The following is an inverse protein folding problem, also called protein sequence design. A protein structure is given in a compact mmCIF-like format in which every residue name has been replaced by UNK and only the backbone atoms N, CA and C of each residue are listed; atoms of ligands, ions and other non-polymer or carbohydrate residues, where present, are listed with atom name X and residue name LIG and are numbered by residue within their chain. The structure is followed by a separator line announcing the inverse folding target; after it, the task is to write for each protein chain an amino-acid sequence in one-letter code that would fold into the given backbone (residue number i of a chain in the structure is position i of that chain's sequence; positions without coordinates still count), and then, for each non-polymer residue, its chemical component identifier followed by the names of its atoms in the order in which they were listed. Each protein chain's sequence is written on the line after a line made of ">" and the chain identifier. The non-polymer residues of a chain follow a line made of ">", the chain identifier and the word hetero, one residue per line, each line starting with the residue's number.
data_IF_660778554337
#
_entry.id   IF_660778554337
#
_cell.length_a   1.000
_cell.length_b   1.000
_cell.length_c   1.000
_cell.angle_alpha   90.00
_cell.angle_beta   90.00
_cell.angle_gamma   90.00
#
_symmetry.space_group_name_H-M   'P 1'
#
loop_
_entity.id
_entity.type
_entity.pdbx_description
1 polymer ?
#
# COMPACT_ATOMS: atom_id res chain seq x y z
N UNK A 1 17.17 1.39 -14.41
CA UNK A 1 17.37 0.41 -13.11
C UNK A 1 18.76 0.16 -12.89
N UNK A 2 19.82 0.96 -13.23
CA UNK A 2 21.18 0.49 -13.06
C UNK A 2 21.93 0.73 -11.41
N UNK A 3 22.30 -0.53 -10.86
CA UNK A 3 22.87 -0.89 -10.06
C UNK A 3 24.59 -0.02 -9.76
N UNK A 4 24.43 0.75 -9.41
CA UNK A 4 25.79 1.33 -8.81
C UNK A 4 26.99 0.52 -7.97
N UNK A 5 28.26 0.06 -7.96
CA UNK A 5 29.06 -0.48 -7.40
C UNK A 5 29.17 -0.07 -5.83
N UNK A 6 28.81 1.21 -5.47
CA UNK A 6 28.35 1.77 -4.36
C UNK A 6 27.35 1.76 -3.52
N UNK A 7 26.49 0.91 -4.58
CA UNK A 7 24.83 0.85 -3.89
C UNK A 7 24.61 -1.09 -2.85
N UNK A 8 25.70 -1.88 -3.29
CA UNK A 8 25.71 -3.23 -2.98
C UNK A 8 25.46 -3.64 -1.58
N UNK A 9 26.06 -2.54 -0.81
CA UNK A 9 26.56 -2.73 0.42
C UNK A 9 24.97 -2.61 1.30
N UNK A 10 24.31 -1.47 0.67
CA UNK A 10 23.10 -1.40 1.30
C UNK A 10 21.99 -2.29 1.11
N UNK A 11 22.09 -2.80 -0.30
CA UNK A 11 21.28 -3.95 -1.40
C UNK A 11 21.42 -5.05 -0.13
N UNK A 12 22.43 -5.28 0.19
CA UNK A 12 22.92 -6.91 1.34
C UNK A 12 22.40 -6.83 2.43
N UNK A 13 22.18 -5.53 2.87
CA UNK A 13 21.70 -4.86 4.06
C UNK A 13 20.06 -5.11 4.50
N UNK A 14 19.68 -4.32 3.04
CA UNK A 14 18.38 -4.64 2.86
C UNK A 14 17.74 -5.82 3.11
N UNK A 15 18.71 -7.03 2.22
CA UNK A 15 18.34 -8.39 1.86
C UNK A 15 18.12 -8.82 2.98
N UNK A 16 19.42 -9.25 3.91
CA UNK A 16 19.48 -9.53 5.02
C UNK A 16 18.39 -9.67 6.25
N UNK A 17 17.66 -7.81 6.52
CA UNK A 17 16.94 -7.69 7.10
C UNK A 17 15.65 -8.58 6.78
N UNK A 18 15.51 -8.16 5.62
CA UNK A 18 14.18 -8.87 4.84
C UNK A 18 14.51 -10.60 4.82
N UNK A 19 15.46 -10.76 4.95
CA UNK A 19 15.30 -12.84 5.28
C UNK A 19 15.23 -13.04 6.68
N UNK A 20 15.88 -12.27 7.44
CA UNK A 20 15.29 -12.12 9.18
C UNK A 20 13.99 -12.02 9.29
N UNK A 21 13.38 -10.82 8.85
CA UNK A 21 12.19 -10.49 8.91
C UNK A 21 11.08 -11.91 8.37
N UNK A 22 11.48 -12.57 7.14
CA UNK A 22 10.49 -13.52 6.90
C UNK A 22 10.89 -14.69 7.72
N UNK A 23 12.18 -15.13 8.48
CA UNK A 23 12.36 -16.14 9.30
C UNK A 23 11.55 -15.69 10.91
N UNK A 24 11.55 -14.70 11.40
CA UNK A 24 10.71 -14.14 12.45
C UNK A 24 9.38 -14.51 11.99
N UNK A 25 9.03 -13.83 10.63
CA UNK A 25 7.50 -14.15 10.59
C UNK A 25 6.72 -15.65 11.02
N UNK A 26 7.65 -16.17 10.89
CA UNK A 26 7.42 -17.85 11.04
C UNK A 26 6.67 -18.09 12.57
N UNK A 27 7.53 -17.13 13.42
CA UNK A 27 7.57 -17.46 14.89
C UNK A 27 6.45 -15.97 15.43
N UNK A 28 6.41 -15.44 14.06
CA UNK A 28 5.01 -14.20 15.11
C UNK A 28 3.92 -13.78 13.79
N UNK A 29 3.03 -14.97 13.21
CA UNK A 29 2.41 -14.63 11.99
C UNK A 29 1.31 -13.78 11.63
N UNK A 30 0.97 -13.51 13.07
CA UNK A 30 0.01 -12.11 13.15
C UNK A 30 0.83 -10.71 12.85
N UNK A 31 2.14 -10.64 12.86
CA UNK A 31 2.71 -9.24 12.14
C UNK A 31 2.73 -9.18 10.98
N UNK A 32 3.27 -10.68 10.58
CA UNK A 32 3.23 -10.53 8.89
C UNK A 32 5.61 -10.13 9.04
N UNK A 33 5.57 -11.04 7.78
CA UNK A 33 7.01 -10.59 7.46
C UNK A 33 7.22 -8.73 7.09
N UNK A 34 6.23 -8.09 6.50
CA UNK A 34 6.13 -6.97 5.97
C UNK A 34 6.84 -6.02 7.33
N UNK A 35 5.69 -6.10 8.52
CA UNK A 35 5.78 -5.28 9.80
C UNK A 35 6.79 -5.73 10.40
N UNK A 36 7.61 -6.85 10.56
CA UNK A 36 8.81 -7.35 11.38
C UNK A 36 9.77 -6.51 10.83
N UNK A 37 9.56 -6.04 9.01
CA UNK A 37 10.72 -5.99 8.28
C UNK A 37 10.96 -4.21 8.62
N UNK A 38 9.67 -3.83 8.75
CA UNK A 38 9.69 -2.15 9.26
C UNK A 38 10.69 -2.09 10.04
N UNK A 39 10.07 -2.86 11.47
CA UNK A 39 10.30 -2.74 12.47
C UNK A 39 11.74 -2.46 12.87
N UNK A 40 12.09 -3.99 12.62
CA UNK A 40 13.67 -4.24 12.48
C UNK A 40 14.58 -3.26 12.01
N UNK A 41 13.59 -2.81 10.69
CA UNK A 41 14.51 -1.56 9.84
C UNK A 41 14.53 -0.40 10.68
N UNK A 42 14.00 -0.17 11.31
CA UNK A 42 13.96 1.06 12.03
C UNK A 42 14.70 0.78 13.26
N UNK A 43 14.90 0.13 14.03
CA UNK A 43 15.78 -0.68 14.84
C UNK A 43 17.58 -0.39 14.52
N UNK A 44 17.68 -1.11 13.36
CA UNK A 44 18.55 -1.48 12.71
C UNK A 44 19.31 -0.01 12.28
N UNK A 45 18.40 0.75 11.46
CA UNK A 45 18.74 1.70 10.85
C UNK A 45 19.17 2.98 11.43
N UNK A 46 18.72 2.72 12.77
CA UNK A 46 18.97 3.80 13.88
C UNK A 46 20.16 3.30 15.01
N UNK A 47 20.53 2.54 14.69
CA UNK A 47 21.41 1.64 15.67
C UNK A 47 22.80 1.34 14.65
N UNK A 48 22.92 0.18 13.93
CA UNK A 48 24.03 -0.34 13.46
C UNK A 48 24.41 0.03 12.34
N UNK A 49 23.12 0.39 11.44
CA UNK A 49 23.57 0.68 10.19
C UNK A 49 23.03 2.39 9.53
N UNK A 50 23.71 3.29 10.34
CA UNK A 50 23.39 4.28 10.40
C UNK A 50 24.58 4.89 9.80
N UNK A 51 24.91 4.34 8.24
CA UNK A 51 26.11 4.92 7.60
C UNK A 51 25.60 5.47 6.39
N UNK A 52 26.63 6.64 5.89
CA UNK A 52 25.93 7.49 4.49
C UNK A 52 26.29 6.22 3.41
N UNK A 53 27.21 6.02 3.24
CA UNK A 53 27.77 4.82 2.13
C UNK A 53 26.64 3.77 2.33
N UNK A 54 25.54 3.33 2.93
CA UNK A 54 24.73 2.54 2.69
C UNK A 54 23.46 3.05 2.19
N UNK A 55 23.14 4.29 2.33
CA UNK A 55 22.22 4.62 2.50
C UNK A 55 21.56 5.23 0.34
N UNK A 56 22.54 4.53 -0.54
CA UNK A 56 21.70 4.56 -1.98
C UNK A 56 21.54 3.53 -2.18
N UNK A 57 22.05 2.13 -1.53
CA UNK A 57 21.63 1.18 -1.50
C UNK A 57 19.89 0.45 -0.67
N UNK A 58 19.86 0.96 0.23
CA UNK A 58 19.36 1.37 1.10
C UNK A 58 17.60 1.69 -0.31
N UNK A 59 17.79 3.36 -0.39
CA UNK A 59 17.20 3.99 -1.24
C UNK A 59 16.85 2.96 -2.75
N UNK A 60 17.77 2.56 -3.04
CA UNK A 60 17.48 1.38 -4.51
C UNK A 60 16.41 0.59 -4.26
N UNK A 61 17.02 -0.23 -3.05
CA UNK A 61 16.03 -1.48 -2.51
C UNK A 61 14.64 -0.91 -2.06
N UNK A 62 14.10 0.31 -1.63
CA UNK A 62 13.01 0.67 -1.40
C UNK A 62 12.25 0.67 -2.83
N UNK A 63 12.96 1.25 -3.65
CA UNK A 63 12.08 1.20 -5.04
C UNK A 63 11.79 0.64 -6.13
N UNK A 64 13.10 0.11 -6.54
CA UNK A 64 13.12 -0.96 -7.37
C UNK A 64 12.12 -2.39 -7.80
N UNK A 65 12.13 -2.90 -6.00
CA UNK A 65 11.59 -4.21 -5.91
C UNK A 65 10.65 -4.07 -6.20
N UNK A 66 9.84 -3.29 -5.12
CA UNK A 66 8.00 -2.74 -5.84
C UNK A 66 8.16 -2.56 -6.70
N UNK A 67 8.35 -2.01 -7.63
CA UNK A 67 7.57 -1.67 -9.04
C UNK A 67 7.82 -2.89 -9.57
N UNK A 68 8.43 -3.95 -9.54
CA UNK A 68 8.47 -4.98 -9.87
C UNK A 68 7.57 -6.30 -9.54
N UNK A 69 7.25 -5.72 -8.42
CA UNK A 69 6.33 -6.57 -7.17
C UNK A 69 4.93 -6.10 -8.11
N UNK A 70 4.45 -5.08 -8.02
CA UNK A 70 3.10 -4.54 -8.71
C UNK A 70 3.43 -4.41 -9.86
N UNK A 71 3.93 -4.43 -10.73
CA UNK A 71 3.65 -5.54 -12.18
C UNK A 71 3.41 -6.52 -12.02
N UNK A 72 3.61 -7.83 -11.23
CA UNK A 72 3.20 -8.95 -11.01
C UNK A 72 2.27 -9.35 -10.58
N UNK A 73 1.89 -8.26 -9.69
CA UNK A 73 0.52 -8.63 -8.95
C UNK A 73 -0.93 -8.83 -10.11
N UNK A 74 -0.61 -8.27 -11.54
CA UNK A 74 -1.24 -8.66 -12.49
C UNK A 74 -1.32 -10.03 -12.89
N UNK A 75 -0.24 -10.88 -12.88
CA UNK A 75 -0.36 -12.48 -12.71
C UNK A 75 -1.07 -12.82 -11.82
N UNK A 76 -1.78 -12.21 -10.38
CA UNK A 76 -2.07 -13.38 -9.42
C UNK A 76 -4.07 -12.84 -9.82
N UNK A 77 -4.18 -11.81 -10.41
CA UNK A 77 -5.48 -11.29 -10.28
C UNK A 77 -6.11 -11.69 -11.61
N UNK A 78 -7.28 -11.96 -11.64
CA UNK A 78 -7.93 -12.29 -13.29
C UNK A 78 -9.61 -11.57 -13.00
N UNK A 79 -10.47 -11.61 -14.32
CA UNK A 79 -11.13 -11.01 -13.84
C UNK A 79 -12.42 -12.02 -13.73
N UNK A 80 -12.37 -13.46 -13.54
CA UNK A 80 -12.97 -14.51 -13.18
C UNK A 80 -13.32 -14.23 -11.77
N UNK A 81 -11.82 -14.00 -10.92
CA UNK A 81 -11.58 -13.62 -9.18
C UNK A 81 -12.61 -12.10 -8.60
N UNK A 82 -12.47 -11.59 -9.92
CA UNK A 82 -13.59 -10.36 -9.67
C UNK A 82 -15.35 -10.39 -9.90
N UNK A 83 -15.66 -12.10 -10.56
CA UNK A 83 -16.94 -11.95 -10.77
C UNK A 83 -16.97 -12.36 -9.68
N UNK A 84 -16.36 -13.70 -8.84
CA UNK A 84 -16.91 -14.49 -7.88
C UNK A 84 -17.35 -13.72 -6.69
N UNK A 85 -17.09 -12.23 -6.42
CA UNK A 85 -17.11 -11.15 -5.64
C UNK A 85 -18.77 -10.84 -5.65
N UNK A 86 -19.37 -11.06 -6.69
CA UNK A 86 -20.88 -10.23 -7.40
C UNK A 86 -20.59 -8.87 -7.68
N UNK A 87 -21.88 -8.24 -8.28
CA UNK A 87 -22.06 -6.71 -8.11
C UNK A 87 -21.65 -5.75 -6.55
N UNK A 88 -22.08 -6.68 -5.72
CA UNK A 88 -22.24 -6.05 -4.25
C UNK A 88 -21.19 -5.95 -3.84
N UNK A 89 -19.54 -6.98 -4.46
CA UNK A 89 -18.21 -6.66 -3.67
C UNK A 89 -17.66 -5.66 -4.50
N UNK A 90 -18.35 -5.53 -5.92
CA UNK A 90 -17.73 -4.35 -6.70
C UNK A 90 -18.11 -3.01 -6.48
N UNK A 91 -19.21 -3.08 -6.16
CA UNK A 91 -19.85 -1.64 -6.03
C UNK A 91 -19.43 -1.21 -4.40
N UNK A 92 -19.38 -1.90 -3.40
CA UNK A 92 -18.95 -1.57 -1.85
C UNK A 92 -17.36 -1.25 -2.15
N UNK A 93 -16.81 -1.75 -2.69
CA UNK A 93 -15.15 -1.49 -3.07
C UNK A 93 -14.69 -0.28 -3.74
N UNK A 94 -15.57 0.41 -5.00
CA UNK A 94 -15.75 1.37 -5.89
C UNK A 94 -16.68 2.35 -5.05
N UNK A 95 -17.08 2.22 -3.71
CA UNK A 95 -17.62 3.48 -3.30
C UNK A 95 -16.66 3.68 -1.71
N UNK A 96 -16.46 2.69 -1.29
CA UNK A 96 -15.28 2.75 0.11
C UNK A 96 -13.87 3.45 0.00
N UNK A 97 -13.37 2.69 -1.44
CA UNK A 97 -11.67 3.52 -1.60
C UNK A 97 -12.22 5.21 -2.17
N UNK A 98 -12.64 5.66 -2.73
CA UNK A 98 -12.84 7.17 -3.05
C UNK A 98 -13.25 7.72 -1.87
N UNK A 99 -14.29 7.39 -1.15
CA UNK A 99 -14.56 8.45 -0.16
C UNK A 99 -13.51 7.94 0.90
N UNK A 100 -13.07 7.37 1.44
CA UNK A 100 -11.46 6.88 2.05
C UNK A 100 -10.83 8.04 1.75
N UNK A 101 -10.69 8.06 0.21
CA UNK A 101 -9.14 9.19 -0.19
C UNK A 101 -9.43 10.72 0.36
N UNK A 102 -10.74 11.06 -0.17
CA UNK A 102 -11.90 11.91 0.00
C UNK A 102 -11.44 12.58 1.56
N UNK A 103 -12.05 11.67 2.19
CA UNK A 103 -12.27 12.29 3.69
C UNK A 103 -11.09 12.21 4.34
N UNK A 104 -9.66 11.31 4.19
CA UNK A 104 -8.13 11.36 4.30
C UNK A 104 -7.67 12.54 4.00
N UNK A 105 -7.92 12.64 2.87
CA UNK A 105 -7.26 14.20 2.15
C UNK A 105 -7.81 15.28 2.82
N UNK A 106 -9.33 15.19 3.42
CA UNK A 106 -10.41 16.49 3.54
C UNK A 106 -9.50 16.62 4.95
N UNK A 107 -9.36 15.67 6.01
CA UNK A 107 -9.21 15.99 7.29
C UNK A 107 -7.65 16.43 7.43
N UNK A 108 -7.17 15.52 6.34
CA UNK A 108 -5.13 16.05 6.32
C UNK A 108 -5.29 17.88 6.13
N UNK A 109 -5.92 17.83 5.11
CA UNK A 109 -5.49 19.74 4.75
C UNK A 109 -6.16 20.14 6.14
N UNK A 110 -7.69 20.13 6.74
CA UNK A 110 -7.62 20.92 7.33
C UNK A 110 -8.13 20.59 8.79
N UNK A 111 -8.47 19.38 9.39
CA UNK A 111 -7.42 19.03 11.01
C UNK A 111 -6.06 18.98 11.17
N UNK A 112 -5.39 18.09 10.77
CA UNK A 112 -4.12 17.70 10.60
C UNK A 112 -3.48 18.95 9.81
N UNK A 113 -3.43 19.79 9.34
CA UNK A 113 -2.88 20.33 8.06
C UNK A 113 -1.42 19.92 8.01
N UNK A 114 -1.40 19.11 7.29
CA UNK A 114 -0.70 18.66 6.40
C UNK A 114 -0.96 18.92 5.07
N UNK A 115 0.49 18.92 4.15
CA UNK A 115 0.49 19.26 2.90
C UNK A 115 -0.32 17.70 2.07
N UNK A 116 -0.46 18.67 0.64
CA UNK A 116 -1.28 17.93 -0.39
C UNK A 116 -0.69 16.52 -0.73
N UNK A 117 0.59 16.65 -0.48
CA UNK A 117 1.49 15.22 -0.86
C UNK A 117 1.40 14.22 -0.07
N UNK A 118 1.33 14.69 1.37
CA UNK A 118 1.13 13.82 2.50
C UNK A 118 -0.27 13.61 2.33
N UNK A 119 -1.48 14.18 2.36
CA UNK A 119 -2.65 13.99 2.44
C UNK A 119 -2.92 12.56 0.98
N UNK A 120 -2.46 12.88 -0.10
CA UNK A 120 -2.57 12.13 -1.36
C UNK A 120 -1.81 10.57 -0.82
N UNK A 121 -0.62 10.38 -0.27
CA UNK A 121 0.35 9.51 0.15
C UNK A 121 -0.86 8.53 1.54
N UNK A 122 -1.45 9.45 2.49
CA UNK A 122 -2.15 8.55 3.34
C UNK A 122 -3.42 8.18 3.13
N UNK A 123 -4.35 8.99 1.74
CA UNK A 123 -5.59 8.59 1.27
C UNK A 123 -5.25 7.50 0.39
N UNK A 124 -3.78 7.20 -0.50
CA UNK A 124 -3.50 5.61 -1.29
C UNK A 124 -3.23 4.88 -0.44
N UNK A 125 -2.56 5.17 0.76
CA UNK A 125 -2.10 3.93 1.51
C UNK A 125 -3.35 3.42 2.24
N UNK A 126 -4.11 3.85 2.64
CA UNK A 126 -5.25 3.64 3.48
C UNK A 126 -6.15 2.93 2.26
N UNK A 127 -6.58 3.74 1.09
CA UNK A 127 -7.91 3.47 0.54
C UNK A 127 -7.46 1.89 -0.28
N UNK A 128 -5.88 1.80 -0.64
CA UNK A 128 -5.23 0.32 -1.69
C UNK A 128 -4.70 -0.42 -0.94
N UNK A 129 -3.45 -0.24 -0.87
CA UNK A 129 -2.72 -1.47 -0.40
C UNK A 129 -1.72 -1.11 0.71
N UNK A 130 -1.51 -0.27 1.17
CA UNK A 130 -0.35 0.50 2.29
C UNK A 130 0.48 1.49 1.67
N UNK A 131 1.58 0.28 2.23
CA UNK A 131 3.04 0.37 1.79
C UNK A 131 3.09 0.73 0.30
N UNK A 132 2.87 -0.26 -0.24
CA UNK A 132 3.08 -0.42 -2.39
C UNK A 132 2.26 0.37 -2.87
N UNK A 133 0.86 1.28 -2.05
CA UNK A 133 0.47 2.35 -3.38
C UNK A 133 0.96 4.06 -2.73
N UNK A 134 1.59 3.58 -1.83
CA UNK A 134 2.75 4.64 -1.32
C UNK A 134 3.61 4.68 -1.90
N UNK A 135 3.95 3.79 -2.11
CA UNK A 135 5.47 3.53 -3.29
C UNK A 135 4.80 3.72 -4.71
N UNK A 136 3.64 3.71 -5.03
CA UNK A 136 3.76 3.84 -6.58
C UNK A 136 3.52 5.07 -6.84
N UNK A 137 2.50 6.06 -5.79
CA UNK A 137 2.18 7.41 -5.74
C UNK A 137 2.95 8.25 -5.73
N UNK A 138 3.99 8.07 -4.59
CA UNK A 138 5.15 8.83 -4.04
C UNK A 138 5.86 9.62 -5.17
N UNK A 139 6.26 8.64 -6.32
CA UNK A 139 7.13 9.96 -7.09
C UNK A 139 6.48 10.58 -8.30
N UNK A 140 5.43 9.99 -8.29
CA UNK A 140 3.77 10.61 -9.26
C UNK A 140 3.95 12.06 -8.99
N UNK A 141 3.57 12.09 -7.80
CA UNK A 141 3.10 13.54 -7.32
C UNK A 141 4.48 14.49 -6.75
N UNK A 142 6.07 13.96 -6.53
CA UNK A 142 7.01 14.79 -5.84
C UNK A 142 6.97 14.46 -4.84
N UNK A 143 6.30 13.65 -4.14
CA UNK A 143 6.61 13.77 -2.86
C UNK A 143 7.92 13.24 -2.08
N UNK A 144 8.47 14.03 -1.61
CA UNK A 144 9.74 13.71 -0.16
C UNK A 144 9.95 12.30 0.20
N UNK A 145 11.37 12.03 0.34
CA UNK A 145 11.60 10.52 0.97
C UNK A 145 11.17 11.13 2.36
N UNK A 146 10.56 11.98 3.14
CA UNK A 146 10.10 12.47 4.45
C UNK A 146 8.70 12.07 4.52
N UNK A 147 7.55 12.84 3.39
CA UNK A 147 6.43 12.66 3.41
C UNK A 147 6.14 11.18 3.15
N UNK A 148 7.13 10.20 2.18
CA UNK A 148 6.90 8.90 1.96
C UNK A 148 7.00 8.30 3.06
N UNK A 149 8.19 8.20 3.75
CA UNK A 149 8.59 7.40 5.37
C UNK A 149 7.76 8.02 6.14
N UNK A 150 6.80 8.39 6.38
CA UNK A 150 6.15 9.25 7.62
C UNK A 150 4.69 8.17 7.11
N UNK A 151 3.89 8.70 5.98
CA UNK A 151 3.01 8.25 5.42
C UNK A 151 2.90 6.34 5.44
N UNK A 152 4.33 5.68 5.02
CA UNK A 152 4.55 4.34 5.30
C UNK A 152 4.13 3.81 6.66
N UNK A 153 5.17 4.44 7.80
CA UNK A 153 4.89 4.30 8.88
C UNK A 153 3.63 4.24 9.65
N UNK A 154 2.63 5.39 9.45
CA UNK A 154 1.25 5.88 9.89
C UNK A 154 0.37 4.97 9.04
N UNK A 155 0.48 4.37 8.12
CA UNK A 155 -0.54 3.38 7.30
C UNK A 155 -0.18 2.22 7.71
N UNK A 156 1.31 1.55 8.16
CA UNK A 156 1.36 0.22 8.57
C UNK A 156 1.30 -0.06 10.08
N UNK A 157 1.18 1.10 10.93
CA UNK A 157 0.32 1.34 12.06
C UNK A 157 -0.87 0.84 12.55
N UNK A 158 -1.59 2.08 11.70
CA UNK A 158 -3.02 1.66 11.54
C UNK A 158 -3.03 0.14 10.80
N UNK A 159 -2.77 -0.35 10.07
CA UNK A 159 -3.19 -1.88 9.56
C UNK A 159 -2.58 -3.02 10.80
N UNK A 160 -1.73 -2.45 11.61
CA UNK A 160 -1.36 -3.44 13.03
C UNK A 160 -2.70 -3.23 14.07
N UNK A 161 -2.94 -1.77 14.25
CA UNK A 161 -4.18 -1.60 15.02
C UNK A 161 -5.33 -2.40 14.42
N UNK A 162 -5.86 -2.60 13.32
CA UNK A 162 -6.97 -2.87 13.16
C UNK A 162 -6.65 -4.96 12.91
N UNK A 163 -5.51 -5.06 12.74
CA UNK A 163 -5.46 -6.83 12.53
C UNK A 163 -5.59 -7.10 14.33
N UNK A 164 -5.22 -6.30 15.35
CA UNK A 164 -6.08 -6.78 16.42
C UNK A 164 -7.89 -6.59 16.65
N UNK A 165 -7.85 -5.52 16.37
CA UNK A 165 -9.27 -5.19 16.58
C UNK A 165 -10.26 -5.99 15.77
N UNK A 166 -10.35 -6.10 14.29
CA UNK A 166 -11.32 -6.47 13.41
C UNK A 166 -11.74 -8.10 14.00
N UNK A 167 -10.70 -8.80 13.96
CA UNK A 167 -10.84 -10.17 14.12
C UNK A 167 -12.39 -10.09 15.76
N UNK A 168 -11.79 -9.31 16.52
CA UNK A 168 -13.18 -9.07 17.26
C UNK A 168 -14.54 -8.37 16.96
N UNK A 169 -14.11 -7.28 16.34
CA UNK A 169 -15.60 -6.19 15.94
C UNK A 169 -16.52 -7.54 15.23
N UNK A 170 -15.41 -7.44 14.18
CA UNK A 170 -16.03 -8.25 12.70
C UNK A 170 -17.24 -9.42 13.07
N UNK A 171 -16.70 -10.77 13.78
CA UNK A 171 -17.74 -11.47 14.33
C UNK A 171 -18.59 -11.08 15.03
N UNK A 172 -18.90 -10.16 15.95
CA UNK A 172 -19.60 -9.69 16.97
C UNK A 172 -20.34 -8.68 16.32
N UNK A 173 -20.28 -8.46 15.09
CA UNK A 173 -21.20 -7.43 14.32
C UNK A 173 -21.60 -8.30 13.48
N UNK A 174 -21.40 -9.32 12.91
CA UNK A 174 -21.94 -9.85 11.51
C UNK A 174 -22.23 -11.32 11.79
N UNK A 175 -22.38 -11.62 13.46
CA UNK A 175 -23.08 -13.00 13.90
C UNK A 175 -22.43 -14.12 12.99
N UNK A 176 -21.26 -14.44 12.92
CA UNK A 176 -20.32 -15.08 12.24
C UNK A 176 -20.48 -15.12 10.59
N UNK A 177 -21.16 -14.50 9.84
CA UNK A 177 -21.29 -14.66 8.50
C UNK A 177 -19.39 -14.03 7.79
N UNK A 178 -19.35 -14.91 7.27
CA UNK A 178 -17.76 -14.99 6.83
C UNK A 178 -17.56 -14.39 5.79
N UNK A 179 -18.54 -14.31 4.69
CA UNK A 179 -18.14 -13.18 3.45
C UNK A 179 -18.23 -11.72 3.89
N UNK A 180 -19.25 -11.25 5.39
CA UNK A 180 -19.18 -9.49 5.77
C UNK A 180 -17.93 -9.48 6.52
N UNK A 181 -17.78 -10.74 7.13
CA UNK A 181 -16.64 -10.57 7.73
C UNK A 181 -15.46 -9.93 7.27
N UNK A 182 -14.53 -10.40 5.84
CA UNK A 182 -14.40 -10.79 4.37
C UNK A 182 -13.88 -9.28 4.02
N UNK A 183 -15.64 -8.78 3.50
CA UNK A 183 -15.70 -7.63 3.41
C UNK A 183 -15.06 -6.65 4.08
N UNK A 184 -15.09 -6.54 5.52
CA UNK A 184 -14.92 -5.28 6.95
C UNK A 184 -13.49 -5.57 6.39
N UNK A 185 -12.91 -6.57 6.70
CA UNK A 185 -11.04 -7.22 6.95
C UNK A 185 -10.23 -6.89 5.67
N UNK A 186 -11.27 -6.94 4.42
CA UNK A 186 -10.71 -7.25 2.84
C UNK A 186 -10.58 -5.67 2.72
N UNK A 187 -11.59 -4.75 2.68
CA UNK A 187 -12.03 -3.71 2.79
C UNK A 187 -11.40 -2.16 3.30
N UNK A 188 -10.74 -2.65 4.47
CA UNK A 188 -10.22 -2.21 5.63
C UNK A 188 -8.95 -2.18 5.71
N UNK A 189 -8.42 -3.42 6.30
CA UNK A 189 -6.64 -3.55 6.08
C UNK A 189 -5.77 -3.02 5.05
N UNK A 190 -4.60 -2.65 5.40
CA UNK A 190 -3.92 -2.09 4.05
C UNK A 190 -3.05 -3.46 3.69
N UNK A 191 -2.06 -3.60 4.64
CA UNK A 191 -1.71 -4.57 3.69
C UNK A 191 -2.14 -5.86 3.38
N UNK A 192 -1.75 -6.39 2.24
CA UNK A 192 -2.29 -7.91 2.14
C UNK A 192 -1.69 -9.54 3.44
N UNK A 193 -0.47 -9.47 3.61
CA UNK A 193 -0.19 -9.86 4.69
C UNK A 193 -1.19 -9.61 6.16
N UNK A 194 -1.22 -8.43 6.35
CA UNK A 194 -2.29 -7.93 7.86
C UNK A 194 -3.13 -8.72 7.38
N UNK A 195 -4.38 -8.46 6.23
CA UNK A 195 -5.23 -8.88 5.64
C UNK A 195 -5.50 -10.00 5.91
N UNK A 196 -4.23 -10.87 5.69
CA UNK A 196 -4.34 -12.88 5.61
C UNK A 196 -4.27 -12.93 7.76
N UNK A 197 -3.50 -11.98 8.04
CA UNK A 197 -2.94 -12.34 9.42
C UNK A 197 -4.56 -11.93 10.15
N UNK A 198 -5.14 -10.81 9.94
CA UNK A 198 -6.14 -10.75 10.58
C UNK A 198 -7.64 -11.53 10.41
N UNK A 199 -7.80 -12.04 9.49
CA UNK A 199 -8.45 -12.92 8.71
C UNK A 199 -8.14 -14.40 9.45
N UNK A 200 -7.07 -14.85 9.10
CA UNK A 200 -6.65 -16.22 9.95
C UNK A 200 -6.86 -16.05 11.57
N UNK A 201 -7.18 -14.81 12.38
CA UNK A 201 -7.09 -15.10 13.62
C UNK A 201 -8.79 -15.34 13.50
N UNK A 202 -9.98 -15.31 12.62
CA UNK A 202 -11.03 -15.34 12.42
C UNK A 202 -11.39 -16.99 12.03
N UNK A 203 -11.29 -17.20 10.97
CA UNK A 203 -11.07 -18.75 10.12
C UNK A 203 -11.05 -18.86 8.87
N UNK A 204 -10.82 -19.77 8.59
CA UNK A 204 -10.45 -20.53 6.93
C UNK A 204 -11.41 -19.46 5.70
N UNK A 205 -12.14 -19.21 5.91
CA UNK A 205 -13.49 -19.20 4.62
C UNK A 205 -13.39 -17.38 4.99
N UNK A 206 -12.84 -16.69 6.17
CA UNK A 206 -13.07 -15.41 6.13
C UNK A 206 -11.75 -14.62 5.32
N UNK A 207 -10.27 -15.92 5.57
CA UNK A 207 -9.32 -15.83 4.36
C UNK A 207 -9.44 -15.67 3.18
N UNK A 208 -10.20 -16.53 2.54
CA UNK A 208 -10.64 -16.43 1.27
C UNK A 208 -11.25 -15.23 0.48
N UNK A 209 -12.16 -14.81 1.30
CA UNK A 209 -13.41 -13.52 1.12
C UNK A 209 -12.77 -12.46 1.51
N UNK A 210 -11.99 -12.16 2.40
CA UNK A 210 -10.76 -10.91 2.76
C UNK A 210 -9.76 -10.55 1.80
N UNK A 211 -9.20 -12.06 1.12
CA UNK A 211 -8.56 -11.33 0.03
C UNK A 211 -9.20 -11.20 -1.32
N UNK A 212 -10.05 -11.69 -1.72
CA UNK A 212 -10.70 -11.36 -2.50
C UNK A 212 -11.08 -9.83 -2.55
N UNK A 213 -12.12 -9.08 -1.70
CA UNK A 213 -12.08 -8.40 -1.50
C UNK A 213 -10.10 -6.98 -1.83
N UNK A 214 -9.49 -7.62 -1.11
CA UNK A 214 -8.25 -7.11 -0.79
C UNK A 214 -7.85 -6.76 -2.65
N UNK A 215 -7.88 -8.28 -2.95
CA UNK A 215 -7.32 -8.25 -4.70
C UNK A 215 -8.19 -7.04 -5.60
N UNK A 216 -9.38 -6.65 -5.31
CA UNK A 216 -10.05 -5.70 -6.21
C UNK A 216 -9.99 -4.15 -5.60
N UNK A 217 -9.06 -4.27 -4.45
CA UNK A 217 -8.52 -2.67 -3.99
C UNK A 217 -7.15 -2.26 -4.65
N UNK A 218 -6.36 -3.79 -4.99
CA UNK A 218 -4.72 -3.75 -5.49
C UNK A 218 -5.38 -3.21 -6.68
N UNK A 219 -6.46 -3.97 -7.47
CA UNK A 219 -6.62 -3.69 -8.98
C UNK A 219 -6.97 -2.29 -9.27
N UNK A 220 -7.40 -1.67 -8.35
CA UNK A 220 -7.83 0.01 -8.32
C UNK A 220 -6.53 0.93 -8.10
N UNK A 221 -5.18 0.28 -7.93
CA UNK A 221 -3.80 0.82 -7.60
C UNK A 221 -3.23 1.91 -9.11
N UNK A 222 -4.09 1.13 -9.99
CA UNK A 222 -3.59 2.01 -11.15
C UNK A 222 -4.21 3.13 -11.59
N UNK A 223 -5.71 3.14 -11.00
CA UNK A 223 -6.96 4.29 -11.36
C UNK A 223 -6.23 5.55 -10.32
N UNK A 224 -6.07 4.90 -8.73
CA UNK A 224 -5.85 5.35 -7.94
C UNK A 224 -4.43 6.73 -8.14
N UNK A 225 -2.87 5.46 -8.67
CA UNK A 225 -1.99 6.28 -9.30
C UNK A 225 -2.31 7.43 -10.51
N UNK A 226 -3.00 7.14 -11.54
CA UNK A 226 -3.59 8.18 -12.40
C UNK A 226 -4.35 8.97 -11.95
N UNK A 227 -4.94 9.03 -11.11
CA UNK A 227 -5.93 10.35 -10.71
C UNK A 227 -5.24 11.05 -10.25
N UNK A 228 -4.78 10.65 -8.87
CA UNK A 228 -3.28 11.68 -7.92
C UNK A 228 -2.26 12.49 -9.18
N UNK A 229 -1.89 11.58 -9.94
CA UNK A 229 -0.72 11.98 -10.65
C UNK A 229 -1.36 13.56 -11.83
N UNK A 230 -2.47 13.33 -12.05
CA UNK A 230 -3.24 14.01 -13.08
C UNK A 230 -3.77 15.56 -12.22
N UNK A 231 -4.27 15.04 -10.96
CA UNK A 231 -4.40 15.85 -10.07
C UNK A 231 -2.89 17.31 -9.79
N UNK A 232 -2.46 16.71 -9.48
CA UNK A 232 -1.07 17.82 -9.37
C UNK A 232 -0.14 18.13 -10.44
N UNK A 233 -0.54 17.45 -11.60
CA UNK A 233 0.07 18.10 -12.79
C UNK A 233 -0.84 19.07 -13.03
N UNK A 234 -2.38 18.91 -12.91
CA UNK A 234 -3.21 20.14 -13.10
C UNK A 234 -3.31 21.24 -12.26
N UNK A 235 -2.52 20.94 -11.22
CA UNK A 235 -2.65 22.18 -10.45
C UNK A 235 -1.12 23.06 -10.49
N UNK A 236 -0.20 21.96 -10.78
CA UNK A 236 1.47 22.72 -10.93
C UNK A 236 0.92 23.47 -12.80
N UNK A 237 0.38 23.22 -13.51
CA UNK A 237 -0.06 23.94 -14.31
C UNK A 237 -0.80 25.43 -14.35
N UNK A 238 -1.57 25.03 -13.34
CA UNK A 238 -2.33 26.69 -12.82
C UNK A 238 -1.44 27.67 -12.29
N UNK A 239 -0.70 27.00 -11.31
CA UNK A 239 0.52 27.43 -10.80
C UNK A 239 1.74 28.29 -11.70
N UNK A 240 1.69 27.15 -13.14
CA UNK A 240 2.85 28.38 -13.63
C UNK A 240 2.20 29.45 -14.91
N UNK A 241 1.08 29.08 -15.18
CA UNK A 241 0.02 30.61 -15.44
C UNK A 241 -0.09 31.64 -15.66
N UNK A 242 0.69 31.95 -14.37
CA UNK A 242 0.78 33.55 -13.76
C UNK A 242 2.61 33.45 -13.87
N UNK A 243 3.37 32.91 -14.98
CA UNK A 243 4.25 33.34 -14.93
C UNK A 243 5.28 32.67 -16.33
N UNK A 244 5.09 33.52 -17.58
CA UNK A 244 5.68 32.66 -18.36
C UNK A 244 4.67 31.85 -19.69
N UNK A 245 4.72 32.46 -20.66
CA UNK A 245 4.19 31.30 -21.98
C UNK A 245 3.76 30.35 -22.03
N UNK A 246 2.77 29.88 -22.93
CA UNK A 246 2.14 29.09 -23.36
C UNK A 246 3.05 28.20 -24.00
N UNK A 247 4.11 27.06 -23.30
CA UNK A 247 4.63 25.80 -24.40
C UNK A 247 3.10 24.76 -24.47
N UNK A 248 2.48 25.02 -25.89
CA UNK A 248 1.49 23.75 -25.96
C UNK A 248 1.93 22.63 -26.05
N UNK A 249 3.07 21.95 -25.55
CA UNK A 249 3.03 20.73 -25.84
C UNK A 249 2.14 20.20 -24.85
N UNK A 250 1.35 19.01 -25.92
CA UNK A 250 0.49 18.03 -25.76
C UNK A 250 1.28 17.38 -24.64
N UNK A 251 0.63 17.12 -23.20
CA UNK A 251 1.95 16.53 -22.42
C UNK A 251 1.15 14.95 -23.23
N UNK A 252 1.79 14.34 -23.38
CA UNK A 252 1.93 12.85 -23.51
C UNK A 252 1.38 12.14 -22.57
N UNK A 253 0.02 11.51 -22.33
CA UNK A 253 -0.51 11.07 -21.75
C UNK A 253 0.20 9.94 -21.12
N UNK A 254 1.08 9.25 -22.22
CA UNK A 254 1.64 7.55 -22.20
C UNK A 254 2.94 8.00 -21.36
N UNK A 255 3.20 9.60 -21.87
CA UNK A 255 4.87 9.89 -20.39
C UNK A 255 4.33 9.69 -18.93
N UNK A 256 3.44 10.05 -18.80
CA UNK A 256 3.30 10.23 -17.37
C UNK A 256 2.62 9.26 -16.29
N UNK A 257 2.60 7.75 -17.01
CA UNK A 257 2.36 6.58 -16.52
C UNK A 257 3.38 5.66 -15.80
N UNK A 258 3.74 5.39 -14.98
CA UNK A 258 4.97 4.46 -14.71
C UNK A 258 4.83 3.43 -15.57
N UNK A 259 6.08 2.45 -16.03
CA UNK A 259 5.99 1.37 -16.48
C UNK A 259 5.54 0.35 -15.93
N UNK A 260 5.59 -0.02 -14.71
CA UNK A 260 4.87 -0.89 -13.78
C UNK A 260 3.37 -0.78 -14.01
N UNK A 261 2.86 0.43 -13.78
CA UNK A 261 1.20 -0.17 -14.40
C UNK A 261 0.91 -0.53 -15.83
N UNK A 262 1.46 0.14 -16.49
CA UNK A 262 1.37 -0.70 -17.92
C UNK A 262 1.54 -2.19 -17.97
N UNK A 263 3.03 -2.78 -17.40
CA UNK A 263 2.85 -3.94 -17.06
C UNK A 263 2.36 -4.93 -16.03
N UNK A 264 1.45 -4.16 -15.27
CA UNK A 264 0.61 -4.67 -14.68
C UNK A 264 -0.80 -5.18 -14.81
N UNK A 265 -0.98 -3.99 -16.01
CA UNK A 265 -2.18 -4.11 -17.15
C UNK A 265 -2.37 -5.29 -17.71
N UNK A 266 -1.18 -4.83 -18.44
CA UNK A 266 -1.17 -6.06 -19.67
C UNK A 266 -1.31 -7.35 -19.11
N UNK A 267 -0.66 -7.83 -17.70
CA UNK A 267 -0.54 -9.09 -17.17
C UNK A 267 -1.86 -9.19 -16.88
N UNK A 268 -2.40 -8.58 -16.43
CA UNK A 268 -3.88 -8.92 -15.88
C UNK A 268 -4.98 -9.16 -16.67
N UNK A 269 -4.50 -8.75 -18.28
CA UNK A 269 -5.18 -8.76 -19.38
C UNK A 269 -5.16 -10.50 -20.02
N UNK A 270 -4.11 -10.83 -19.55
CA UNK A 270 -3.22 -11.84 -20.35
C UNK A 270 -3.54 -12.93 -19.02
N UNK A 271 -3.76 -12.79 -17.95
CA UNK A 271 -4.22 -13.23 -17.14
C UNK A 271 -5.26 -13.87 -17.18
N UNK A 272 -6.40 -12.86 -17.60
CA UNK A 272 -8.05 -12.98 -17.61
C UNK A 272 -8.19 -13.83 -18.86
N UNK A 273 -7.41 -13.65 -19.82
CA UNK A 273 -7.55 -14.64 -21.52
C UNK A 273 -6.64 -15.91 -21.53
N UNK A 274 -5.98 -16.19 -20.97
CA UNK A 274 -4.75 -17.65 -21.01
C UNK A 274 -4.92 -18.05 -19.52
N UNK A 275 -4.97 -19.44 -19.29
CA UNK A 275 -4.45 -19.89 -18.16
C UNK A 275 -3.51 -20.06 -17.69
N UNK A 276 -2.90 -19.01 -16.80
CA UNK A 276 -1.62 -19.38 -16.39
C UNK A 276 -1.39 -20.31 -15.82
N UNK A 277 0.06 -21.03 -15.58
CA UNK A 277 -0.13 -22.51 -14.58
C UNK A 277 -0.32 -21.94 -13.56
N UNK A 278 -0.58 -22.41 -12.34
CA UNK A 278 -0.50 -22.79 -10.85
C UNK A 278 0.76 -21.91 -9.89
N UNK A 279 1.67 -23.07 -10.88
CA UNK A 279 3.39 -22.30 -10.34
C UNK A 279 3.98 -21.20 -10.93
N UNK A 280 3.10 -20.58 -12.30
CA UNK A 280 3.99 -18.91 -12.53
C UNK A 280 3.20 -18.45 -11.49
N UNK A 281 1.30 -18.67 -11.05
CA UNK A 281 1.27 -17.35 -10.17
C UNK A 281 1.56 -17.54 -8.89
N UNK A 282 1.47 -18.67 -8.11
CA UNK A 282 2.43 -19.18 -7.04
C UNK A 282 3.94 -18.45 -6.96
N UNK A 283 5.02 -18.67 -7.73
CA UNK A 283 5.92 -18.05 -8.21
C UNK A 283 5.82 -16.17 -8.39
N UNK A 284 4.71 -16.10 -8.74
CA UNK A 284 4.97 -14.05 -8.77
C UNK A 284 4.41 -13.69 -7.11
N UNK A 285 3.69 -14.88 -7.37
CA UNK A 285 3.20 -14.31 -5.47
C UNK A 285 4.17 -13.91 -4.83
N UNK A 286 5.04 -15.25 -4.50
CA UNK A 286 6.17 -15.62 -3.33
C UNK A 286 7.29 -13.95 -3.78
N UNK A 287 7.02 -14.24 -5.17
CA UNK A 287 8.35 -12.95 -5.53
C UNK A 287 8.08 -11.73 -5.49
N UNK A 288 6.64 -11.04 -5.51
CA UNK A 288 5.49 -9.44 -4.92
C UNK A 288 5.51 -9.62 -3.43
N UNK A 289 5.78 -10.60 -2.46
CA UNK A 289 5.14 -10.56 -1.37
C UNK A 289 6.63 -10.31 -0.87
N UNK A 290 7.68 -10.63 -1.41
CA UNK A 290 9.40 -10.86 -1.20
C UNK A 290 9.77 -9.41 -1.25
N UNK A 291 9.21 -8.78 -1.98
CA UNK A 291 9.72 -7.51 -2.58
C UNK A 291 8.72 -6.39 -2.05
N UNK A 292 7.56 -7.22 -1.10
CA UNK A 292 6.98 -5.97 -0.52
C UNK A 292 7.73 -6.04 0.89
N UNK A 293 8.34 -7.00 1.31
CA UNK A 293 9.76 -7.28 2.70
C UNK A 293 10.57 -6.53 2.28
N UNK A 294 11.32 -6.46 1.05
CA UNK A 294 12.37 -5.68 0.76
C UNK A 294 12.08 -4.13 0.97
N UNK A 295 10.95 -3.75 0.38
CA UNK A 295 10.51 -2.48 0.26
C UNK A 295 10.63 -1.96 1.75
N UNK A 296 9.66 -2.89 2.55
CA UNK A 296 9.62 -2.40 3.96
C UNK A 296 11.20 -2.04 4.98
N UNK A 297 11.84 -3.56 4.78
CA UNK A 297 12.89 -3.27 5.09
C UNK A 297 13.62 -2.00 5.08
N UNK A 298 13.89 -1.71 3.51
CA UNK A 298 14.48 -0.05 3.12
C UNK A 298 13.93 0.55 3.69
N UNK A 299 12.65 0.78 3.69
CA UNK A 299 11.96 2.01 4.64
C UNK A 299 12.11 2.45 6.01
N UNK A 300 12.01 0.91 6.68
CA UNK A 300 12.58 1.14 8.11
C UNK A 300 14.13 1.73 8.00
N UNK A 301 14.87 1.13 7.33
CA UNK A 301 16.21 1.61 7.44
C UNK A 301 17.04 2.68 7.46
N UNK A 302 16.06 3.58 6.46
CA UNK A 302 15.94 5.30 6.31
C UNK A 302 15.09 5.78 7.01
N UNK A 303 14.34 5.26 7.59
CA UNK A 303 13.29 5.88 8.81
C UNK A 303 14.22 6.50 10.04
N UNK A 304 14.18 7.59 10.28
CA UNK A 304 15.41 8.04 11.84
C UNK A 304 14.24 8.08 12.49
N UNK A 305 14.40 7.53 13.84
CA UNK A 305 13.75 8.13 15.34
C UNK A 305 13.38 9.79 15.46
N UNK A 306 14.10 10.26 15.01
CA UNK A 306 14.20 11.94 14.71
C UNK A 306 12.72 12.46 14.03
N UNK A 307 12.34 12.15 12.85
CA UNK A 307 11.55 12.03 11.89
C UNK A 307 10.11 11.46 12.42
N UNK A 308 9.98 10.30 13.17
CA UNK A 308 9.03 9.72 13.67
C UNK A 308 8.40 10.67 14.87
N UNK A 309 9.46 10.92 15.68
CA UNK A 309 9.44 11.69 17.43
C UNK A 309 8.72 13.05 16.90
N UNK A 310 9.37 13.90 15.83
CA UNK A 310 9.23 15.08 15.22
C UNK A 310 7.35 15.11 14.55
N UNK A 311 7.06 14.25 14.11
CA UNK A 311 5.87 13.84 13.39
C UNK A 311 4.73 13.15 14.26
N UNK A 312 5.02 12.63 15.19
CA UNK A 312 4.87 11.09 15.79
C UNK A 312 2.98 11.12 16.22
N UNK A 313 2.55 12.52 16.99
CA UNK A 313 1.37 12.66 17.08
C UNK A 313 0.86 12.82 16.56
N UNK A 314 1.07 13.69 15.60
CA UNK A 314 0.21 14.29 14.49
C UNK A 314 -0.57 13.45 13.85
N UNK A 315 1.16 12.75 13.16
CA UNK A 315 0.71 11.78 11.97
C UNK A 315 0.04 10.36 12.47
N UNK A 316 0.27 10.17 13.67
CA UNK A 316 -0.40 8.89 14.76
C UNK A 316 -1.85 9.57 14.65
N UNK A 317 -2.60 10.26 15.47
CA UNK A 317 -4.05 10.61 15.55
C UNK A 317 -4.28 10.89 13.80
N UNK A 318 -3.94 11.33 13.10
CA UNK A 318 -4.35 10.95 11.51
C UNK A 318 -4.89 9.71 10.87
N UNK A 319 -3.61 8.64 11.35
CA UNK A 319 -3.69 7.42 11.42
C UNK A 319 -5.06 6.67 11.78
N UNK A 320 -5.25 7.31 13.23
CA UNK A 320 -6.01 6.82 13.99
C UNK A 320 -8.10 7.13 13.48
N UNK A 321 -7.69 8.52 12.99
CA UNK A 321 -9.19 8.91 12.21
C UNK A 321 -9.23 8.56 11.13
N UNK A 322 -8.17 7.87 10.83
CA UNK A 322 -8.40 7.26 9.28
C UNK A 322 -9.14 6.22 9.25
N UNK A 323 -8.70 5.38 10.07
CA UNK A 323 -9.21 4.11 9.67
C UNK A 323 -10.48 3.71 10.81
N UNK A 324 -10.67 4.80 12.17
CA UNK A 324 -12.18 5.00 12.58
C UNK A 324 -13.25 5.07 11.23
N UNK A 325 -13.01 6.15 10.76
CA UNK A 325 -13.85 6.89 9.59
C UNK A 325 -14.21 5.36 8.55
N UNK A 326 -12.98 4.60 7.81
CA UNK A 326 -13.33 4.03 6.81
C UNK A 326 -13.48 2.49 7.54
N UNK A 327 -13.28 2.36 8.98
CA UNK A 327 -14.48 1.14 9.72
C UNK A 327 -16.04 1.46 9.61
N UNK A 328 -16.24 2.62 10.47
CA UNK A 328 -17.43 3.24 10.22
C UNK A 328 -18.12 3.01 8.59
N UNK A 329 -17.51 3.59 8.15
CA UNK A 329 -18.20 3.73 6.29
C UNK A 329 -18.15 2.27 6.08
N UNK A 330 -17.18 1.53 5.91
CA UNK A 330 -17.43 -0.15 5.53
C UNK A 330 -18.18 -0.84 6.39
N UNK A 331 -18.79 -0.50 7.66
CA UNK A 331 -19.63 -1.14 7.97
C UNK A 331 -21.06 -0.56 7.79
N UNK A 332 -21.15 0.71 7.23
CA UNK A 332 -22.49 1.58 6.98
C UNK A 332 -22.60 0.75 5.97
N UNK A 333 -21.80 0.76 4.55
CA UNK A 333 -21.82 0.21 3.36
C UNK A 333 -22.02 -1.23 3.42
N UNK A 334 -21.64 -2.32 3.74
CA UNK A 334 -22.05 -3.57 4.37
C UNK A 334 -23.37 -3.64 4.07
N UNK A 335 -24.04 -2.92 5.55
CA UNK A 335 -24.97 -3.08 5.95
C UNK A 335 -26.09 -2.41 4.91
N UNK A 336 -25.74 -1.31 4.05
CA UNK A 336 -26.68 -0.91 2.69
C UNK A 336 -26.80 -2.05 1.91
N UNK A 337 -25.45 -2.44 1.34
CA UNK A 337 -25.66 -3.20 -0.15
C UNK A 337 -25.73 -4.45 0.18
N UNK A 338 -25.46 -5.27 1.03
CA UNK A 338 -25.48 -6.47 1.98
C UNK A 338 -26.81 -7.02 2.67
#
# INVERSE_FOLDING_TARGET
>A
MRIKQNMWWGILVTILVSIVSEFLSTFLPSLGAEAIALILGIILGNTLFNKPQLAAGIKWSEKYPIEIGIALLGIEVTLQTIQSLGWQGILYIIILMPATILFVMWIGKWIFKVDQQSGMLMGAGNAVCGSSAIAAVAPEIGATDTQRRTAVATVSLSGVVLLFVLPVIGPAIFHGNNLLIGALIGGTVQSVGQVIGTASLVNPQVIDYATLYKMLRVIMLAVVVLTMSTIVKRDNLKNQSNTMKKDTNHLKIYKLVPWFIYTFIALLIISSLINIPNSVVTGAKTITGFFGVINLAGIGLNLKWKTIANSGLKYLGYGFMTIIFQVLLALLLIKIIY
#
